data_IF_597143614146
#
_entry.id   IF_597143614146
#
_cell.length_a   1.000
_cell.length_b   1.000
_cell.length_c   1.000
_cell.angle_alpha   90.00
_cell.angle_beta   90.00
_cell.angle_gamma   90.00
#
_symmetry.space_group_name_H-M   'P 1'
#
loop_
_entity.id
_entity.type
_entity.pdbx_description
1 polymer ?
#
# COMPACT_ATOMS: atom_id res chain seq x y z
N UNK A 1 5.45 -0.19 -26.25
CA UNK A 1 6.42 1.27 -25.92
C UNK A 1 6.61 1.96 -27.08
N UNK A 2 7.05 2.01 -27.96
CA UNK A 2 7.22 2.19 -29.39
C UNK A 2 6.82 3.44 -29.82
N UNK A 3 5.38 3.65 -29.68
CA UNK A 3 4.26 4.75 -30.05
C UNK A 3 4.64 5.69 -29.22
N UNK A 4 4.62 5.10 -27.32
CA UNK A 4 4.92 6.34 -26.98
C UNK A 4 5.91 7.25 -26.60
N UNK A 5 6.64 6.08 -27.14
CA UNK A 5 8.47 7.15 -27.08
C UNK A 5 8.45 8.18 -28.06
N UNK A 6 7.55 7.79 -29.19
CA UNK A 6 7.56 9.13 -30.73
C UNK A 6 6.62 9.66 -30.18
N UNK A 7 5.76 10.01 -29.06
CA UNK A 7 4.94 10.41 -28.57
C UNK A 7 5.33 11.48 -27.73
N UNK A 8 6.01 11.02 -27.08
CA UNK A 8 6.80 11.89 -25.81
C UNK A 8 5.85 11.39 -24.28
N UNK A 9 5.15 10.35 -24.80
CA UNK A 9 4.26 9.90 -23.67
C UNK A 9 4.65 9.40 -22.19
N UNK A 10 5.37 9.83 -21.08
CA UNK A 10 5.89 9.13 -20.29
C UNK A 10 4.93 7.69 -19.71
N UNK A 11 5.58 6.75 -19.38
CA UNK A 11 5.15 5.11 -19.75
C UNK A 11 5.61 4.79 -17.92
N UNK A 12 4.85 4.49 -17.23
CA UNK A 12 5.91 4.01 -16.11
C UNK A 12 4.23 2.21 -15.81
N UNK A 13 5.50 1.19 -16.06
CA UNK A 13 4.78 0.35 -15.78
C UNK A 13 5.68 -0.33 -14.58
N UNK A 14 4.97 -1.50 -14.73
CA UNK A 14 5.54 -2.59 -13.01
C UNK A 14 6.89 -2.66 -12.99
N UNK A 15 7.42 -2.91 -14.22
CA UNK A 15 8.91 -3.10 -14.15
C UNK A 15 9.66 -2.51 -15.50
N UNK A 16 8.62 -0.93 -15.53
CA UNK A 16 9.86 0.07 -16.59
C UNK A 16 8.89 0.99 -16.31
N UNK A 17 10.06 2.44 -16.25
CA UNK A 17 11.57 1.94 -16.72
C UNK A 17 12.33 1.82 -15.61
N UNK A 18 13.67 0.62 -15.86
CA UNK A 18 14.41 -0.31 -15.08
C UNK A 18 15.05 1.34 -14.21
N UNK A 19 14.87 0.90 -13.11
CA UNK A 19 15.44 1.94 -12.17
C UNK A 19 14.35 3.05 -11.40
N UNK A 20 13.58 3.13 -12.23
CA UNK A 20 11.76 4.11 -11.83
C UNK A 20 10.99 3.31 -12.11
N UNK A 21 10.53 2.20 -11.89
CA UNK A 21 9.36 1.43 -12.39
C UNK A 21 8.65 1.60 -11.64
N UNK A 22 7.53 1.44 -10.79
CA UNK A 22 6.71 1.49 -10.07
C UNK A 22 6.94 0.54 -9.15
N UNK A 23 7.32 -0.83 -9.22
CA UNK A 23 7.95 -1.43 -8.22
C UNK A 23 9.21 -0.98 -7.62
N UNK A 24 10.42 -0.24 -8.64
CA UNK A 24 11.37 0.43 -7.87
C UNK A 24 11.14 1.21 -6.84
N UNK A 25 9.61 2.12 -7.04
CA UNK A 25 9.36 3.37 -6.25
C UNK A 25 8.42 2.54 -4.78
N UNK A 26 8.27 1.38 -5.21
CA UNK A 26 7.35 0.59 -4.26
C UNK A 26 8.73 0.62 -2.79
N UNK A 27 9.35 -0.32 -3.36
CA UNK A 27 10.82 -0.40 -2.85
C UNK A 27 11.63 0.56 -1.90
N UNK A 28 11.67 1.12 -2.64
CA UNK A 28 12.55 2.86 -2.67
C UNK A 28 12.09 3.70 -1.50
N UNK A 29 10.66 3.96 -1.70
CA UNK A 29 9.91 4.94 -0.89
C UNK A 29 8.88 3.81 0.42
N UNK A 30 9.11 2.55 0.62
CA UNK A 30 8.19 1.82 1.29
C UNK A 30 6.64 1.92 0.91
N UNK A 31 5.95 2.33 -0.29
CA UNK A 31 5.03 2.87 -0.48
C UNK A 31 4.03 1.53 -0.81
N UNK A 32 4.22 0.64 0.17
CA UNK A 32 3.30 -1.11 -0.14
C UNK A 32 2.26 -0.60 -0.15
N UNK A 33 1.10 -1.40 -0.82
CA UNK A 33 -0.41 -0.95 -0.55
C UNK A 33 -0.80 -1.47 0.51
N UNK A 34 -1.84 -1.06 1.21
CA UNK A 34 -2.90 -1.71 2.59
C UNK A 34 -3.46 -3.14 1.84
N UNK A 35 -4.17 -3.04 0.87
CA UNK A 35 -4.39 -4.05 0.18
C UNK A 35 -3.41 -5.44 0.60
N UNK A 36 -2.28 -5.55 0.73
CA UNK A 36 -1.29 -6.68 1.20
C UNK A 36 -1.69 -7.45 2.39
N UNK A 37 -2.20 -6.67 3.13
CA UNK A 37 -2.64 -6.82 4.59
C UNK A 37 -3.39 -7.63 4.69
N UNK A 38 -3.25 -9.03 4.83
CA UNK A 38 -4.56 -10.08 4.76
C UNK A 38 -5.23 -10.62 6.05
N UNK A 39 -4.99 -9.75 7.00
CA UNK A 39 -5.94 -9.85 8.33
C UNK A 39 -6.58 -9.07 8.17
N UNK A 40 -7.03 -7.77 7.28
CA UNK A 40 -7.93 -6.84 7.14
C UNK A 40 -8.79 -7.73 6.18
N UNK A 41 -10.39 -7.53 6.50
CA UNK A 41 -11.08 -8.26 5.80
C UNK A 41 -11.58 -7.50 4.74
N UNK A 42 -12.22 -7.54 3.63
CA UNK A 42 -12.44 -6.69 2.45
C UNK A 42 -13.65 -5.72 2.66
N UNK A 43 -14.08 -6.13 3.70
CA UNK A 43 -14.76 -4.69 3.89
C UNK A 43 -14.22 -3.59 4.90
N UNK A 44 -13.40 -4.11 5.33
CA UNK A 44 -11.98 -3.32 6.42
C UNK A 44 -11.41 -2.29 5.38
N UNK A 45 -10.49 -2.85 4.12
CA UNK A 45 -10.20 -2.74 3.54
C UNK A 45 -10.73 -1.04 2.53
N UNK A 46 -11.89 -1.36 2.37
CA UNK A 46 -12.86 -0.60 1.77
C UNK A 46 -13.10 0.46 2.19
N UNK A 47 -13.49 0.41 3.78
CA UNK A 47 -13.83 1.38 4.84
C UNK A 47 -12.53 2.73 5.10
N UNK A 48 -11.29 1.28 5.27
CA UNK A 48 -9.94 2.37 5.23
C UNK A 48 -9.57 2.67 4.02
N UNK A 49 -9.80 2.39 2.85
CA UNK A 49 -9.64 3.34 1.74
C UNK A 49 -10.72 4.23 1.19
N UNK A 50 -11.71 4.52 1.70
CA UNK A 50 -12.92 5.05 1.10
C UNK A 50 -11.76 6.63 2.00
N UNK A 51 -11.76 6.08 3.27
CA UNK A 51 -11.45 7.34 3.64
C UNK A 51 -9.85 7.88 3.28
N UNK A 52 -9.33 7.80 2.31
CA UNK A 52 -8.52 8.01 1.57
C UNK A 52 -6.52 7.44 1.64
N UNK A 53 -7.03 6.61 2.46
CA UNK A 53 -6.05 5.64 3.46
C UNK A 53 -5.70 4.54 2.16
N UNK A 54 -4.55 4.51 1.36
CA UNK A 54 -3.94 3.46 0.52
C UNK A 54 -2.65 2.62 0.83
N UNK A 55 -2.50 3.25 1.58
CA UNK A 55 -0.93 2.46 1.90
C UNK A 55 -0.44 1.94 3.58
N UNK A 56 -0.03 1.02 3.32
CA UNK A 56 0.35 -0.10 4.91
C UNK A 56 1.09 1.07 5.58
N UNK A 57 1.95 1.90 5.61
CA UNK A 57 2.51 2.97 6.34
C UNK A 57 1.90 4.02 7.26
N UNK A 58 0.56 3.93 6.64
CA UNK A 58 -0.44 4.99 7.50
C UNK A 58 -0.97 4.14 8.49
N UNK A 59 -0.94 3.11 8.99
CA UNK A 59 -1.47 1.85 9.65
C UNK A 59 -0.34 1.63 10.62
N UNK A 60 0.78 1.85 10.38
CA UNK A 60 2.49 1.48 10.67
C UNK A 60 2.54 3.28 11.87
N UNK A 61 2.25 4.26 11.35
CA UNK A 61 2.29 5.36 11.87
C UNK A 61 1.49 6.21 12.64
N UNK A 62 0.22 5.57 12.28
CA UNK A 62 -1.29 5.81 12.79
C UNK A 62 -2.10 4.88 13.48
N UNK A 63 -2.18 4.16 14.36
CA UNK A 63 -2.38 3.11 14.37
C UNK A 63 -4.62 3.44 14.71
N UNK A 64 -4.67 4.35 15.06
CA UNK A 64 -5.64 5.11 14.74
C UNK A 64 -6.65 5.19 13.91
N UNK A 65 -5.91 4.56 12.44
CA UNK A 65 -6.46 4.44 11.46
C UNK A 65 -7.39 3.48 11.10
N UNK A 66 -7.18 2.26 12.00
CA UNK A 66 -7.63 1.45 12.43
C UNK A 66 -9.41 1.17 12.96
N UNK A 67 -10.55 0.99 12.09
CA UNK A 67 -12.02 1.31 12.52
C UNK A 67 -12.33 1.12 13.73
N UNK A 68 -12.96 1.58 14.86
CA UNK A 68 -12.73 1.56 16.19
C UNK A 68 -13.84 0.30 16.59
N UNK A 69 -14.29 -0.18 15.51
CA UNK A 69 -15.40 -1.42 15.45
C UNK A 69 -14.61 -2.53 15.56
N UNK A 70 -13.29 -2.59 15.61
CA UNK A 70 -12.62 -3.80 15.12
C UNK A 70 -12.19 -4.09 16.89
N UNK A 71 -12.19 -5.44 17.52
CA UNK A 71 -11.61 -5.92 18.76
C UNK A 71 -10.56 -5.72 18.50
N UNK A 72 -9.48 -5.58 19.68
CA UNK A 72 -8.22 -5.25 20.32
C UNK A 72 -7.59 -6.02 19.64
N UNK A 73 -7.66 -7.91 19.99
CA UNK A 73 -6.88 -8.63 19.48
C UNK A 73 -6.70 -8.72 18.12
N UNK A 74 -7.88 -8.35 17.56
CA UNK A 74 -7.66 -8.05 15.91
C UNK A 74 -7.08 -7.19 15.25
N UNK A 75 -7.04 -6.30 16.00
CA UNK A 75 -6.35 -4.77 15.94
C UNK A 75 -4.79 -4.80 15.93
N UNK A 76 -4.28 -5.78 17.28
CA UNK A 76 -3.48 -5.63 16.96
C UNK A 76 -2.48 -6.80 16.49
N UNK A 77 -3.11 -7.74 15.81
CA UNK A 77 -2.62 -8.43 14.76
C UNK A 77 -2.61 -8.15 12.83
N UNK A 78 -3.38 -6.92 13.21
CA UNK A 78 -3.47 -6.35 11.89
C UNK A 78 -2.66 -5.01 12.09
N UNK A 79 -2.11 -4.60 13.67
CA UNK A 79 -0.75 -3.88 13.02
C UNK A 79 0.85 -4.20 13.17
N UNK A 80 0.56 -6.01 13.88
CA UNK A 80 1.79 -6.50 13.63
C UNK A 80 2.26 -7.04 12.27
N UNK A 81 1.27 -7.33 11.54
CA UNK A 81 1.31 -7.64 9.97
C UNK A 81 1.85 -6.20 9.27
N UNK A 82 1.12 -5.30 9.42
CA UNK A 82 1.27 -3.81 8.84
C UNK A 82 2.52 -3.84 9.02
N UNK A 83 3.23 -4.24 10.37
CA UNK A 83 4.54 -3.64 10.57
C UNK A 83 5.66 -4.61 9.83
N UNK A 84 5.14 -5.41 9.58
CA UNK A 84 6.22 -6.59 8.49
C UNK A 84 6.19 -5.66 7.46
N UNK A 85 4.89 -5.38 6.62
CA UNK A 85 4.92 -4.77 5.62
C UNK A 85 5.65 -4.10 5.09
N UNK A 86 5.64 -3.12 6.29
CA UNK A 86 6.11 -1.85 6.31
C UNK A 86 7.53 -1.86 6.16
N UNK A 87 8.19 -2.78 6.95
CA UNK A 87 9.42 -3.21 6.68
C UNK A 87 10.11 -4.17 5.66
N UNK A 88 9.58 -4.09 4.77
CA UNK A 88 9.80 -5.24 3.23
C UNK A 88 10.45 -3.88 2.82
#
# INVERSE_FOLDING_TARGET
MSYALCENIKVIGWSYPQGSSLRDLIEKYKLFPITQISTLSLSDKQRITSGGIVLAKSLCQNPKVIPLDIPKERSDRILREAQIVCAL
#
